data_IF_043036657264
#
_entry.id   IF_043036657264
#
_cell.length_a   1.000
_cell.length_b   1.000
_cell.length_c   1.000
_cell.angle_alpha   90.00
_cell.angle_beta   90.00
_cell.angle_gamma   90.00
#
_symmetry.space_group_name_H-M   'P 1'
#
loop_
_entity.id
_entity.type
_entity.pdbx_description
1 polymer ?
#
# COMPACT_ATOMS: atom_id res chain seq x y z
N UNK A 1 -58.06 10.97 32.72
CA UNK A 1 -59.06 11.22 31.66
C UNK A 1 -58.15 12.40 30.65
N UNK A 2 -57.76 12.05 29.19
CA UNK A 2 -57.85 11.23 28.04
C UNK A 2 -56.74 10.66 27.70
N UNK A 3 -56.42 9.51 27.25
CA UNK A 3 -55.74 8.82 26.49
C UNK A 3 -55.85 9.61 24.93
N UNK A 4 -54.91 10.08 24.49
CA UNK A 4 -54.92 9.94 23.40
C UNK A 4 -54.16 9.51 22.42
N UNK A 5 -54.09 7.79 22.40
CA UNK A 5 -53.57 7.30 21.28
C UNK A 5 -53.36 7.76 19.84
N UNK A 6 -52.71 7.98 18.85
CA UNK A 6 -52.52 7.91 17.50
C UNK A 6 -51.33 7.03 16.94
N UNK A 7 -51.63 6.24 16.55
CA UNK A 7 -50.96 5.02 16.08
C UNK A 7 -50.83 5.38 14.09
N UNK A 8 -49.23 5.15 13.95
CA UNK A 8 -49.03 5.10 12.73
C UNK A 8 -48.41 6.05 12.02
N UNK A 9 -46.89 6.18 11.95
CA UNK A 9 -46.17 5.11 10.44
C UNK A 9 -44.60 5.01 11.10
N UNK A 10 -44.51 4.71 11.60
CA UNK A 10 -42.96 4.12 11.58
C UNK A 10 -42.81 4.08 9.75
N UNK A 11 -42.59 4.62 9.33
CA UNK A 11 -41.61 4.20 8.00
C UNK A 11 -40.59 3.38 8.05
N UNK A 12 -40.62 1.82 7.93
CA UNK A 12 -39.87 0.77 7.98
C UNK A 12 -38.73 1.37 6.90
N UNK A 13 -38.08 2.69 6.93
CA UNK A 13 -36.72 3.06 5.88
C UNK A 13 -35.99 1.31 5.66
N UNK A 14 -36.37 0.91 5.11
CA UNK A 14 -35.59 -0.09 4.35
C UNK A 14 -34.31 0.42 3.56
N UNK A 15 -33.34 0.96 4.72
CA UNK A 15 -32.16 1.12 4.66
C UNK A 15 -31.26 -0.10 3.90
N UNK A 16 -30.74 -0.37 2.88
CA UNK A 16 -30.40 -1.20 2.31
C UNK A 16 -29.06 -1.23 3.36
N UNK A 17 -29.48 -2.21 3.83
CA UNK A 17 -27.99 -2.58 4.76
C UNK A 17 -27.22 -3.20 3.69
N UNK A 18 -26.18 -2.68 2.99
CA UNK A 18 -25.24 -3.03 2.78
C UNK A 18 -24.22 -3.54 3.90
N UNK A 19 -24.24 -5.30 4.17
CA UNK A 19 -23.81 -5.79 5.05
C UNK A 19 -22.32 -5.46 5.19
N UNK A 20 -21.81 -4.95 6.42
CA UNK A 20 -20.41 -4.55 6.48
C UNK A 20 -19.33 -5.31 5.78
N UNK A 21 -19.70 -6.84 5.90
CA UNK A 21 -18.53 -7.76 5.31
C UNK A 21 -19.12 -7.84 3.56
N UNK A 22 -19.85 -7.81 3.18
CA UNK A 22 -20.20 -6.98 1.60
C UNK A 22 -19.46 -5.87 1.32
N UNK A 23 -19.45 -4.23 2.08
CA UNK A 23 -18.73 -3.50 1.68
C UNK A 23 -17.11 -3.79 1.78
N UNK A 24 -16.78 -4.66 3.18
CA UNK A 24 -15.28 -4.75 3.44
C UNK A 24 -14.71 -6.02 1.90
N UNK A 25 -15.46 -6.72 1.29
CA UNK A 25 -15.09 -7.36 0.20
C UNK A 25 -14.98 -6.61 -0.84
N UNK A 26 -16.19 -5.64 -0.83
CA UNK A 26 -16.08 -4.89 -2.72
C UNK A 26 -14.47 -4.05 -2.59
N UNK A 27 -14.61 -3.48 -1.18
CA UNK A 27 -13.32 -2.65 -1.07
C UNK A 27 -12.26 -3.19 -1.54
N UNK A 28 -12.36 -4.48 -0.57
CA UNK A 28 -10.75 -5.28 -1.10
C UNK A 28 -10.70 -5.65 -2.14
N UNK A 29 -11.69 -6.07 -3.53
CA UNK A 29 -11.38 -6.49 -4.55
C UNK A 29 -11.21 -5.26 -5.38
N UNK A 30 -11.97 -3.85 -4.99
CA UNK A 30 -11.24 -2.50 -5.90
C UNK A 30 -9.84 -2.43 -5.73
N UNK A 31 -9.70 -2.57 -4.72
CA UNK A 31 -8.36 -2.16 -4.12
C UNK A 31 -7.21 -3.23 -4.66
N UNK A 32 -7.74 -5.06 -5.24
CA UNK A 32 -6.69 -5.52 -5.97
C UNK A 32 -6.79 -5.18 -7.63
N UNK A 33 -7.73 -5.03 -7.22
CA UNK A 33 -8.35 -4.40 -9.17
C UNK A 33 -6.87 -3.23 -9.52
N UNK A 34 -6.97 -2.19 -8.68
CA UNK A 34 -6.50 -1.17 -8.78
C UNK A 34 -4.63 -1.22 -8.62
N UNK A 35 -4.27 -1.91 -8.07
CA UNK A 35 -3.07 -2.89 -7.86
C UNK A 35 -2.71 -3.28 -8.74
N UNK A 36 -3.35 -4.25 -9.37
CA UNK A 36 -3.14 -4.91 -10.68
C UNK A 36 -2.93 -3.99 -11.58
N UNK A 37 -3.56 -2.60 -12.00
CA UNK A 37 -3.23 -2.59 -13.28
C UNK A 37 -1.91 -1.43 -13.58
N UNK A 38 -1.20 -2.18 -12.37
CA UNK A 38 0.79 -1.39 -12.41
C UNK A 38 1.29 -3.09 -11.96
N UNK A 39 0.93 -3.91 -12.10
CA UNK A 39 1.43 -5.04 -12.21
C UNK A 39 1.91 -5.95 -13.68
N UNK A 40 2.40 -5.70 -14.40
CA UNK A 40 2.74 -5.87 -15.54
C UNK A 40 3.42 -7.09 -15.10
N UNK A 41 2.80 -8.13 -16.00
CA UNK A 41 3.35 -9.56 -15.86
C UNK A 41 4.53 -10.12 -16.13
N UNK A 42 4.60 -9.35 -17.36
CA UNK A 42 6.35 -9.44 -18.16
C UNK A 42 7.47 -8.74 -17.41
N UNK A 43 7.14 -7.37 -17.35
CA UNK A 43 8.03 -6.55 -16.15
C UNK A 43 8.30 -7.34 -14.83
N UNK A 44 7.28 -8.11 -14.06
CA UNK A 44 7.37 -8.64 -12.82
C UNK A 44 7.65 -10.06 -12.98
N UNK A 45 8.10 -11.07 -13.68
CA UNK A 45 8.43 -11.84 -14.14
C UNK A 45 10.15 -11.50 -14.40
N UNK A 46 10.45 -10.62 -15.28
CA UNK A 46 11.98 -10.18 -15.02
C UNK A 46 12.59 -9.67 -13.73
N UNK A 47 11.68 -9.10 -13.03
CA UNK A 47 11.99 -8.78 -11.76
C UNK A 47 12.83 -10.41 -10.79
N UNK A 48 11.60 -11.13 -10.98
CA UNK A 48 11.75 -12.03 -10.31
C UNK A 48 12.90 -13.29 -10.68
N UNK A 49 13.34 -13.08 -11.68
CA UNK A 49 14.18 -13.71 -12.07
C UNK A 49 15.32 -13.18 -12.23
N UNK A 50 15.67 -11.73 -11.94
CA UNK A 50 16.58 -10.52 -11.69
C UNK A 50 16.44 -9.65 -10.52
N UNK A 51 16.73 -9.97 -9.89
CA UNK A 51 16.37 -8.94 -8.94
C UNK A 51 17.54 -7.74 -8.45
N UNK A 52 18.27 -7.05 -9.73
CA UNK A 52 19.34 -6.10 -10.51
C UNK A 52 18.77 -4.83 -10.16
N UNK A 53 19.64 -4.31 -9.10
CA UNK A 53 19.14 -2.64 -8.67
C UNK A 53 18.20 -1.56 -9.88
N UNK A 54 18.78 -2.00 -11.13
CA UNK A 54 18.58 -1.29 -12.61
C UNK A 54 17.18 -1.54 -12.57
N UNK A 55 16.85 -3.04 -12.77
CA UNK A 55 15.62 -3.58 -12.82
C UNK A 55 14.89 -2.93 -11.80
N UNK A 56 15.01 -2.91 -10.72
CA UNK A 56 14.02 -2.39 -10.02
C UNK A 56 13.83 -1.12 -9.93
N UNK A 57 14.72 -0.26 -10.69
CA UNK A 57 14.85 1.23 -10.93
C UNK A 57 13.64 1.41 -11.90
N UNK A 58 13.80 0.74 -13.08
CA UNK A 58 13.02 0.98 -14.08
C UNK A 58 11.37 0.45 -14.07
N UNK A 59 11.67 -0.23 -13.21
CA UNK A 59 10.03 -0.64 -12.52
C UNK A 59 9.37 0.06 -11.66
N UNK A 60 10.24 0.69 -11.03
CA UNK A 60 9.45 1.83 -9.80
C UNK A 60 9.45 2.80 -10.68
N UNK A 61 9.89 3.11 -12.08
CA UNK A 61 9.19 4.51 -13.05
C UNK A 61 7.82 4.14 -13.61
N UNK A 62 8.03 2.89 -13.60
CA UNK A 62 6.38 1.97 -14.36
C UNK A 62 5.23 2.15 -13.90
N UNK A 63 5.43 1.85 -12.05
CA UNK A 63 4.39 2.12 -11.36
C UNK A 63 4.20 3.31 -10.60
N UNK A 64 4.68 4.72 -10.75
CA UNK A 64 4.58 5.56 -10.50
C UNK A 64 3.90 6.38 -11.17
N UNK A 65 2.98 6.83 -9.30
CA UNK A 65 1.94 7.66 -9.81
C UNK A 65 2.40 9.27 -9.47
N UNK A 66 3.11 10.22 -10.86
CA UNK A 66 3.23 11.47 -10.21
C UNK A 66 2.64 11.82 -9.23
N UNK A 67 1.45 12.22 -9.35
CA UNK A 67 1.06 13.06 -8.21
C UNK A 67 1.61 12.31 -6.53
N UNK A 68 1.47 11.07 -6.69
CA UNK A 68 1.72 10.65 -5.02
C UNK A 68 3.29 11.06 -4.47
N UNK A 69 4.02 11.60 -5.64
CA UNK A 69 5.16 12.11 -4.90
C UNK A 69 4.50 13.67 -4.04
N UNK A 70 3.79 14.02 -4.41
CA UNK A 70 3.12 15.82 -3.73
C UNK A 70 2.43 15.14 -2.56
N UNK A 71 2.46 14.14 -2.17
CA UNK A 71 1.85 13.72 -0.50
C UNK A 71 2.69 13.80 0.27
N UNK A 72 2.63 14.51 1.38
CA UNK A 72 3.70 14.70 2.44
C UNK A 72 3.05 13.50 3.58
N UNK A 73 3.15 12.67 4.28
CA UNK A 73 2.85 11.92 5.30
C UNK A 73 3.54 12.26 6.54
N UNK A 74 2.45 11.68 7.52
CA UNK A 74 3.15 11.93 9.13
C UNK A 74 3.93 10.86 9.29
N UNK A 75 4.06 10.46 10.49
CA UNK A 75 4.89 9.16 11.03
C UNK A 75 3.69 8.24 11.51
N UNK A 76 2.56 9.28 11.96
CA UNK A 76 1.83 7.32 12.17
C UNK A 76 0.78 7.32 10.82
N UNK A 77 0.94 7.62 9.41
CA UNK A 77 0.53 7.42 8.70
C UNK A 77 1.60 6.48 7.39
N UNK A 78 2.91 6.71 7.41
CA UNK A 78 3.53 5.62 7.39
C UNK A 78 3.88 4.29 8.42
N UNK A 79 3.32 4.71 9.40
CA UNK A 79 3.05 3.56 10.82
C UNK A 79 1.94 2.90 10.23
N UNK A 80 1.01 3.11 9.59
CA UNK A 80 -0.43 2.64 9.00
C UNK A 80 0.00 1.49 8.54
N UNK A 81 0.46 1.68 7.15
CA UNK A 81 1.39 1.65 5.80
C UNK A 81 2.39 0.17 6.48
N UNK A 82 3.21 0.41 7.19
CA UNK A 82 4.18 -0.48 8.07
C UNK A 82 3.24 -1.64 8.87
N UNK A 83 2.39 -1.26 9.10
CA UNK A 83 1.69 -2.35 10.84
C UNK A 83 0.88 -3.22 9.09
N UNK A 84 0.37 -2.54 8.24
CA UNK A 84 -0.45 -3.36 7.46
C UNK A 84 0.53 -4.33 6.44
N UNK A 85 1.75 -4.14 6.06
CA UNK A 85 2.79 -5.25 5.22
C UNK A 85 2.57 -6.37 6.05
N UNK A 86 2.26 -6.36 7.45
CA UNK A 86 1.41 -7.94 8.49
C UNK A 86 0.39 -7.60 8.61
N UNK A 87 -0.31 -7.64 8.12
CA UNK A 87 -1.91 -8.25 7.85
C UNK A 87 -1.88 -9.72 7.10
N UNK A 88 -3.30 -10.64 7.61
CA UNK A 88 -3.56 -11.79 6.63
C UNK A 88 -3.53 -11.44 5.79
N UNK A 89 -4.54 -10.58 5.52
CA UNK A 89 -4.96 -10.04 3.92
C UNK A 89 -3.71 -9.72 3.06
N UNK A 90 -3.61 -10.88 2.41
CA UNK A 90 -2.71 -10.77 1.01
C UNK A 90 -2.80 -9.18 0.02
N UNK A 91 -3.80 -9.25 -0.25
CA UNK A 91 -4.15 -7.38 -0.74
C UNK A 91 -3.73 -6.54 -0.24
N UNK A 92 -4.21 -6.37 0.86
CA UNK A 92 -3.57 -5.01 2.18
C UNK A 92 -2.68 -4.93 1.84
N UNK A 93 -1.25 -5.91 1.87
CA UNK A 93 -0.01 -6.11 2.22
C UNK A 93 0.16 -5.54 0.56
N UNK A 94 0.25 -6.21 -0.41
CA UNK A 94 0.21 -5.78 -2.00
C UNK A 94 0.35 -4.00 -1.59
N UNK A 95 -1.00 -3.66 -1.32
CA UNK A 95 -1.84 -2.35 -1.14
C UNK A 95 -0.50 -1.58 0.01
N UNK A 96 0.08 -1.75 0.76
CA UNK A 96 0.83 -1.28 1.62
C UNK A 96 2.32 -1.11 1.13
N UNK A 97 2.94 -1.90 0.36
CA UNK A 97 3.73 -2.37 0.01
C UNK A 97 3.75 -0.98 -1.38
N UNK A 98 3.02 -1.37 -1.98
CA UNK A 98 2.50 -0.18 -3.60
C UNK A 98 2.69 0.97 -3.08
N UNK A 99 2.07 1.55 -1.99
CA UNK A 99 2.04 3.15 -1.24
C UNK A 99 2.92 3.20 -0.62
N UNK A 100 4.14 2.77 -0.12
CA UNK A 100 5.18 2.73 0.02
C UNK A 100 6.10 3.18 -1.04
N UNK A 101 6.20 2.38 -2.24
CA UNK A 101 7.13 2.44 -3.04
C UNK A 101 6.45 3.78 -3.11
N UNK A 102 5.45 4.41 -4.15
CA UNK A 102 4.74 5.84 -4.36
C UNK A 102 5.58 6.49 -3.13
N UNK A 103 5.63 6.70 -1.94
CA UNK A 103 6.30 7.96 -1.48
C UNK A 103 7.54 7.63 -1.34
N UNK A 104 8.34 6.64 -1.48
CA UNK A 104 9.66 6.28 -1.74
C UNK A 104 10.70 6.59 -2.88
N UNK A 105 9.90 6.47 -3.78
CA UNK A 105 10.41 6.73 -5.29
C UNK A 105 11.48 8.28 -5.58
N UNK A 106 12.67 8.03 -6.21
CA UNK A 106 13.99 8.97 -5.68
C UNK A 106 13.47 10.29 -6.33
N UNK A 107 13.65 11.49 -6.22
CA UNK A 107 13.30 12.61 -6.84
C UNK A 107 11.83 13.11 -6.34
N UNK A 108 11.17 12.40 -5.65
CA UNK A 108 10.35 12.52 -4.74
C UNK A 108 9.66 13.99 -4.48
N UNK A 109 9.37 14.48 -4.07
CA UNK A 109 9.50 15.91 -3.47
C UNK A 109 9.44 16.19 -2.01
N UNK A 110 9.02 14.77 -1.48
CA UNK A 110 9.00 14.43 -0.14
C UNK A 110 9.24 12.96 0.04
N UNK A 111 10.31 12.52 -1.03
CA UNK A 111 10.78 10.95 -0.76
C UNK A 111 11.31 10.67 0.68
N UNK A 112 12.75 11.77 0.83
CA UNK A 112 13.34 11.93 1.86
C UNK A 112 13.13 11.43 3.31
N UNK A 113 11.90 12.61 3.01
CA UNK A 113 11.13 12.17 4.59
C UNK A 113 10.13 11.19 4.99
N UNK A 114 9.92 10.49 3.93
CA UNK A 114 9.72 9.66 4.18
C UNK A 114 10.44 8.25 4.65
N UNK A 115 11.26 7.96 3.90
CA UNK A 115 12.64 7.28 3.72
C UNK A 115 12.85 7.45 5.59
N UNK A 116 13.23 8.40 5.97
CA UNK A 116 13.59 8.84 7.31
C UNK A 116 12.43 8.38 8.08
N UNK A 117 11.31 8.98 7.90
CA UNK A 117 10.26 8.32 9.08
C UNK A 117 9.95 6.93 9.25
N UNK A 118 9.90 5.54 7.90
CA UNK A 118 10.27 4.94 7.06
C UNK A 118 11.62 4.24 8.09
N UNK A 119 12.70 4.33 7.93
CA UNK A 119 14.03 3.94 8.76
C UNK A 119 13.51 4.23 10.33
N UNK A 120 12.95 5.08 11.08
CA UNK A 120 12.57 5.36 12.31
C UNK A 120 11.31 4.31 12.49
N UNK A 121 10.82 3.82 12.31
CA UNK A 121 9.61 2.98 12.48
C UNK A 121 10.30 1.78 12.27
N UNK A 122 11.18 1.14 11.26
CA UNK A 122 12.19 -0.08 11.79
C UNK A 122 11.35 -0.63 10.60
N UNK A 123 10.79 -0.59 9.43
CA UNK A 123 10.09 -0.58 8.24
C UNK A 123 11.02 -1.55 7.12
N UNK A 124 12.35 -1.61 7.13
CA UNK A 124 13.47 -2.06 6.54
C UNK A 124 13.21 -3.30 7.05
N UNK A 125 13.21 -4.05 8.39
CA UNK A 125 12.80 -5.26 8.85
C UNK A 125 11.64 -5.79 8.51
N UNK A 126 10.56 -5.24 8.05
CA UNK A 126 9.17 -5.45 7.81
C UNK A 126 9.13 -5.92 6.40
N UNK A 127 9.74 -5.08 5.80
CA UNK A 127 9.98 -5.45 3.88
C UNK A 127 10.79 -6.37 4.04
N UNK A 128 11.82 -6.76 4.35
CA UNK A 128 12.76 -7.87 4.22
C UNK A 128 11.72 -8.74 3.94
N UNK A 129 11.07 -8.99 5.47
CA UNK A 129 10.32 -10.01 5.77
C UNK A 129 9.27 -10.41 4.65
N UNK A 130 8.68 -9.46 4.62
CA UNK A 130 7.58 -9.23 3.27
C UNK A 130 7.87 -9.84 1.81
N UNK A 131 9.30 -9.34 1.63
CA UNK A 131 10.03 -9.84 0.33
C UNK A 131 10.51 -11.44 0.21
N UNK A 132 10.84 -12.18 1.19
CA UNK A 132 11.07 -13.35 1.55
C UNK A 132 10.15 -14.56 1.41
N UNK A 133 8.96 -13.52 2.29
CA UNK A 133 7.66 -14.62 2.56
C UNK A 133 7.12 -15.54 1.75
N UNK A 134 7.32 -16.65 1.63
CA UNK A 134 6.79 -17.49 0.24
C UNK A 134 5.09 -17.60 0.45
N UNK A 135 4.16 -17.10 1.43
CA UNK A 135 3.18 -16.91 1.39
C UNK A 135 2.70 -15.36 1.10
N UNK A 136 3.77 -14.26 0.75
CA UNK A 136 3.36 -13.02 0.14
C UNK A 136 2.82 -13.15 -1.40
N UNK A 137 2.22 -12.48 -2.15
CA UNK A 137 2.31 -12.30 -3.39
C UNK A 137 3.42 -12.08 -3.95
N UNK A 138 3.00 -11.79 -5.37
CA UNK A 138 4.05 -11.40 -6.06
C UNK A 138 4.38 -9.61 -5.61
N UNK A 139 3.19 -9.62 -6.51
CA UNK A 139 3.40 -7.77 -6.01
C UNK A 139 3.88 -7.36 -5.01
N UNK A 140 3.39 -8.18 -3.68
CA UNK A 140 4.15 -7.63 -2.11
C UNK A 140 5.45 -7.83 -2.45
N UNK A 141 5.72 -8.74 -2.41
CA UNK A 141 7.19 -8.97 -2.71
C UNK A 141 7.89 -7.98 -3.73
N UNK A 142 7.68 -8.04 -5.18
CA UNK A 142 8.13 -7.17 -5.71
C UNK A 142 8.04 -5.99 -5.16
N UNK A 143 7.49 -5.17 -5.05
CA UNK A 143 6.70 -3.84 -4.48
C UNK A 143 8.00 -3.70 -2.96
N UNK A 144 7.98 -4.73 -2.21
CA UNK A 144 8.93 -4.73 -1.08
C UNK A 144 10.46 -4.65 -1.60
N UNK A 145 10.91 -5.29 -2.39
CA UNK A 145 12.08 -5.03 -2.65
C UNK A 145 12.46 -3.43 -3.29
N UNK A 146 11.36 -2.81 -3.90
CA UNK A 146 11.71 -1.76 -4.63
C UNK A 146 11.93 -0.57 -3.40
N UNK A 147 11.36 -0.37 -2.46
CA UNK A 147 11.05 -0.02 -1.33
C UNK A 147 12.49 -0.25 -1.06
N UNK A 148 12.69 -1.39 0.17
CA UNK A 148 14.05 -1.62 0.29
C UNK A 148 15.17 -1.21 -0.78
N UNK A 149 15.31 -0.96 -2.01
CA UNK A 149 16.04 -0.40 -2.75
C UNK A 149 16.18 0.94 -2.89
N UNK A 150 14.86 1.81 -2.67
CA UNK A 150 14.71 3.12 -2.64
C UNK A 150 15.40 3.63 -1.33
N UNK A 151 15.38 3.03 -0.09
CA UNK A 151 15.70 3.09 1.18
C UNK A 151 17.26 3.01 1.27
N UNK A 152 17.67 2.50 0.70
CA UNK A 152 19.55 1.95 -0.23
C UNK A 152 19.86 3.26 -0.68
N UNK A 153 19.45 3.59 -1.62
CA UNK A 153 19.91 4.63 -2.58
C UNK A 153 19.79 6.21 -2.18
N UNK A 154 18.89 6.42 -1.01
CA UNK A 154 18.54 7.59 -0.23
C UNK A 154 19.24 8.11 0.87
N UNK A 155 19.98 6.59 1.47
CA UNK A 155 21.15 6.35 2.28
C UNK A 155 22.53 6.65 1.58
N UNK A 156 22.68 6.39 0.58
CA UNK A 156 23.41 7.02 -0.71
C UNK A 156 23.83 8.21 -0.74
N UNK A 157 22.50 8.83 -1.29
CA UNK A 157 22.75 10.10 -1.37
C UNK A 157 22.48 11.28 -0.40
N UNK A 158 22.52 10.47 1.05
CA UNK A 158 22.70 11.43 2.20
C UNK A 158 24.18 11.65 2.42
N UNK A 159 24.94 10.88 2.27
CA UNK A 159 26.34 10.61 2.24
C UNK A 159 27.76 10.90 1.43
N UNK A 160 26.45 11.87 0.19
CA UNK A 160 27.53 12.25 -1.03
C UNK A 160 27.00 14.09 -0.57
#
# INVERSE_FOLDING_TARGET
MDKVVFIGTSSVGTSKSISLDGAKRSALMNIEKFIRTFSDPQIFSVIVASSAPATLAQAAEIVHIQEAGHLRCSASEIGRYVAMLRSRSPILRSCAAFALVQFTIPGGRHAMHHVNLMQNSGAGRVLRSTAAAMSSTVEAKIFARMVLRNLEHQQYESLV
#
